data_IF_584927513385
#
_entry.id   IF_584927513385
#
_cell.length_a   1.000
_cell.length_b   1.000
_cell.length_c   1.000
_cell.angle_alpha   90.00
_cell.angle_beta   90.00
_cell.angle_gamma   90.00
#
_symmetry.space_group_name_H-M   'P 1'
#
loop_
_entity.id
_entity.type
_entity.pdbx_description
1 polymer ?
#
# COMPACT_ATOMS: atom_id res chain seq x y z
N UNK A 1 16.86 16.04 -4.14
CA UNK A 1 16.59 16.65 -3.13
C UNK A 1 15.26 16.17 -2.12
N UNK A 2 15.14 15.09 -2.68
CA UNK A 2 13.92 14.60 -1.74
C UNK A 2 13.78 13.54 -0.93
N UNK A 3 15.47 12.87 -0.37
CA UNK A 3 15.96 12.65 0.46
C UNK A 3 16.14 13.53 1.90
N UNK A 4 16.06 14.56 2.15
CA UNK A 4 16.48 15.59 2.66
C UNK A 4 15.24 15.92 3.35
N UNK A 5 14.17 16.24 3.21
CA UNK A 5 13.03 16.82 3.57
C UNK A 5 11.99 15.75 3.72
N UNK A 6 12.29 15.91 5.73
CA UNK A 6 10.97 15.04 6.17
C UNK A 6 9.99 15.04 5.80
N UNK A 7 9.16 16.62 5.66
CA UNK A 7 7.85 17.12 5.09
C UNK A 7 7.89 16.92 3.96
N UNK A 8 8.37 16.03 3.13
CA UNK A 8 8.62 16.25 1.22
C UNK A 8 7.08 15.59 0.98
N UNK A 9 6.11 16.13 0.64
CA UNK A 9 4.67 15.87 0.09
C UNK A 9 5.16 15.32 -1.59
N UNK A 10 4.84 14.60 -2.19
CA UNK A 10 5.10 14.13 -3.39
C UNK A 10 3.41 15.25 -4.33
N UNK A 11 4.60 15.61 -5.41
CA UNK A 11 3.31 16.25 -6.18
C UNK A 11 2.29 15.82 -6.93
N UNK A 12 1.50 15.12 -6.49
CA UNK A 12 0.76 13.88 -7.19
C UNK A 12 0.32 14.48 -8.56
N UNK A 13 -1.00 15.72 -8.36
CA UNK A 13 -0.93 16.38 -9.99
C UNK A 13 -0.39 16.46 -10.85
N UNK A 14 1.05 17.51 -10.41
CA UNK A 14 1.90 17.63 -11.19
C UNK A 14 2.84 16.97 -11.90
N UNK A 15 2.67 15.52 -10.82
CA UNK A 15 3.39 14.41 -11.74
C UNK A 15 2.19 13.70 -12.84
N UNK A 16 1.04 13.64 -12.24
CA UNK A 16 0.07 13.05 -13.56
C UNK A 16 -0.17 13.89 -14.51
N UNK A 17 0.11 15.38 -14.36
CA UNK A 17 0.12 16.24 -15.56
C UNK A 17 1.18 16.17 -16.40
N UNK A 18 2.59 15.78 -15.92
CA UNK A 18 3.28 15.51 -16.48
C UNK A 18 3.47 13.76 -17.50
N UNK A 19 3.15 13.03 -16.60
CA UNK A 19 2.73 11.48 -17.49
C UNK A 19 1.97 11.76 -18.62
N UNK A 20 0.57 12.65 -18.43
CA UNK A 20 -0.56 12.71 -19.54
C UNK A 20 0.62 13.82 -20.58
N UNK A 21 1.15 14.58 -20.33
CA UNK A 21 2.09 15.71 -21.75
C UNK A 21 2.85 15.01 -21.74
N UNK A 22 3.75 13.70 -21.63
CA UNK A 22 4.41 12.22 -22.13
C UNK A 22 3.69 11.95 -23.04
N UNK A 23 2.71 10.67 -22.62
CA UNK A 23 2.37 10.05 -23.04
C UNK A 23 0.68 10.05 -23.63
N UNK A 24 -0.10 11.01 -23.89
CA UNK A 24 -1.19 11.78 -24.59
C UNK A 24 -1.95 10.99 -23.10
N UNK A 25 -3.34 12.04 -23.66
CA UNK A 25 -4.15 11.49 -21.89
C UNK A 25 -5.24 10.18 -22.36
N UNK A 26 -5.06 9.97 -23.81
CA UNK A 26 -5.65 8.62 -23.90
C UNK A 26 -4.83 7.66 -23.90
N UNK A 27 -3.62 7.80 -23.12
CA UNK A 27 -2.83 6.42 -22.74
C UNK A 27 -2.46 6.58 -21.45
N UNK A 28 -2.66 7.58 -21.02
CA UNK A 28 -2.49 8.31 -19.62
C UNK A 28 -3.53 7.54 -18.65
N UNK A 29 -3.92 6.51 -17.68
CA UNK A 29 -4.37 5.90 -17.10
C UNK A 29 -3.85 5.73 -15.49
N UNK A 30 -4.43 6.46 -14.84
CA UNK A 30 -4.55 6.34 -13.46
C UNK A 30 -5.35 6.04 -12.16
N UNK A 31 -5.34 4.82 -11.17
CA UNK A 31 -6.08 4.37 -10.62
C UNK A 31 -4.70 4.02 -9.27
N UNK A 32 -5.65 3.88 -8.15
CA UNK A 32 -4.98 3.85 -6.79
C UNK A 32 -5.11 2.11 -6.48
N UNK A 33 -3.73 1.56 -7.16
CA UNK A 33 -3.81 -0.26 -7.04
C UNK A 33 -3.41 -0.28 -5.57
N UNK A 34 -2.79 0.15 -5.03
CA UNK A 34 -2.26 -0.01 -3.55
C UNK A 34 -3.63 -0.38 -2.86
N UNK A 35 -4.53 0.94 -2.55
CA UNK A 35 -5.75 0.92 -1.81
C UNK A 35 -6.74 0.12 -2.12
N UNK A 36 -7.09 -0.47 -3.80
CA UNK A 36 -7.72 -1.03 -3.84
C UNK A 36 -7.44 -2.43 -3.61
N UNK A 37 -5.83 -3.06 -4.06
CA UNK A 37 -5.33 -4.06 -2.95
C UNK A 37 -5.76 -4.37 -1.92
N UNK A 38 -5.42 -3.62 -1.12
CA UNK A 38 -5.75 -3.77 0.49
C UNK A 38 -7.02 -4.04 0.48
N UNK A 39 -8.10 -3.12 0.34
CA UNK A 39 -9.73 -2.95 0.34
C UNK A 39 -10.03 -5.00 -0.23
N UNK A 40 -9.55 -5.16 -1.35
CA UNK A 40 -9.81 -6.99 -2.02
C UNK A 40 -9.27 -7.89 -1.02
N UNK A 41 -7.94 -7.43 -0.60
CA UNK A 41 -7.58 -8.47 -0.12
C UNK A 41 -7.14 -8.70 1.50
N UNK A 42 -7.38 -7.43 2.10
CA UNK A 42 -6.84 -6.92 3.22
C UNK A 42 -5.20 -6.62 3.07
N UNK A 43 -4.01 -7.18 2.19
CA UNK A 43 -2.82 -6.03 2.30
C UNK A 43 -2.78 -5.47 0.53
N UNK A 44 -1.60 -4.58 0.62
CA UNK A 44 -1.14 -4.07 -0.42
C UNK A 44 -0.42 -4.85 -1.26
N UNK A 45 -0.46 -6.29 -1.24
CA UNK A 45 0.88 -7.47 -1.70
C UNK A 45 -0.05 -7.62 -2.56
N UNK A 46 -1.24 -7.54 -3.19
CA UNK A 46 -1.58 -8.09 -4.84
C UNK A 46 -1.73 -6.44 -5.45
N UNK A 47 -0.74 -5.49 -4.96
CA UNK A 47 -1.43 -4.23 -5.90
C UNK A 47 -0.25 -4.33 -7.07
N UNK A 48 0.56 -5.06 -6.98
CA UNK A 48 1.68 -5.29 -8.29
C UNK A 48 0.92 -5.96 -9.55
N UNK A 49 -0.07 -6.88 -9.40
CA UNK A 49 -0.45 -7.81 -10.10
C UNK A 49 -1.66 -7.33 -10.53
N UNK A 50 -2.47 -6.64 -9.86
CA UNK A 50 -3.27 -5.63 -10.23
C UNK A 50 -2.71 -4.87 -11.03
N UNK A 51 -2.11 -3.97 -11.15
CA UNK A 51 -1.53 -3.03 -12.02
C UNK A 51 -1.11 -3.44 -13.44
N UNK A 52 -0.32 -5.34 -13.35
CA UNK A 52 -0.34 -6.03 -14.49
C UNK A 52 -1.15 -6.16 -14.83
N UNK A 53 -2.17 -6.52 -14.59
CA UNK A 53 -3.66 -6.99 -14.74
C UNK A 53 -4.50 -5.38 -15.61
N UNK A 54 -4.30 -4.37 -15.03
CA UNK A 54 -4.23 -2.77 -15.46
C UNK A 54 -4.15 -2.71 -17.12
N UNK A 55 -2.94 -2.88 -17.01
CA UNK A 55 -1.92 -2.82 -18.27
C UNK A 55 -2.10 -3.29 -19.16
N UNK A 56 -2.52 -4.64 -18.82
CA UNK A 56 -2.95 -6.25 -19.70
C UNK A 56 -4.00 -5.71 -21.21
N UNK A 57 -4.97 -4.82 -19.48
CA UNK A 57 -6.17 -4.74 -20.52
C UNK A 57 -6.29 -3.44 -21.36
N UNK A 58 -5.29 -2.31 -21.24
CA UNK A 58 -5.36 -1.40 -22.09
C UNK A 58 -3.96 -1.99 -23.06
N UNK A 59 -3.51 -3.03 -23.39
CA UNK A 59 -2.89 -3.41 -24.49
C UNK A 59 -1.69 -3.28 -24.57
N UNK A 60 -1.19 -2.84 -23.00
CA UNK A 60 0.00 -3.00 -22.47
C UNK A 60 1.31 -4.06 -22.47
N UNK A 61 0.49 -5.02 -22.68
CA UNK A 61 1.94 -6.45 -22.94
C UNK A 61 1.09 -7.61 -24.05
N UNK A 62 2.23 -7.54 -24.81
CA UNK A 62 1.94 -8.57 -26.20
C UNK A 62 1.82 -9.93 -25.62
N UNK A 63 1.05 -10.31 -24.54
CA UNK A 63 0.91 -11.50 -24.18
C UNK A 63 -0.44 -12.18 -23.99
N UNK A 64 -0.82 -13.46 -23.89
CA UNK A 64 -2.80 -13.50 -23.80
C UNK A 64 -2.83 -13.69 -21.84
N UNK A 65 -3.98 -13.72 -21.50
CA UNK A 65 -4.33 -13.70 -20.61
C UNK A 65 -3.86 -14.77 -19.54
N UNK A 66 -4.12 -15.75 -20.23
CA UNK A 66 -3.94 -17.62 -20.14
C UNK A 66 -2.20 -17.68 -19.74
N UNK A 67 -1.62 -16.76 -20.66
CA UNK A 67 0.21 -16.28 -20.48
C UNK A 67 0.54 -16.22 -19.02
N UNK A 68 0.20 -15.12 -18.59
CA UNK A 68 -0.13 -14.21 -17.74
C UNK A 68 -0.41 -15.18 -16.26
N UNK A 69 -1.93 -15.97 -16.64
CA UNK A 69 -1.48 -16.74 -15.49
C UNK A 69 -0.81 -17.84 -14.62
N UNK A 70 -0.97 -18.24 -16.33
CA UNK A 70 0.65 -19.88 -16.00
C UNK A 70 1.75 -19.33 -15.65
N UNK A 71 2.20 -18.04 -15.65
CA UNK A 71 3.20 -17.49 -15.00
C UNK A 71 3.23 -17.50 -13.94
N UNK A 72 2.21 -16.76 -13.39
CA UNK A 72 1.91 -16.71 -11.38
C UNK A 72 1.86 -18.05 -10.93
N UNK A 73 0.92 -18.60 -12.11
CA UNK A 73 1.31 -20.04 -11.07
C UNK A 73 2.26 -21.13 -11.13
N UNK A 74 3.59 -20.51 -12.22
CA UNK A 74 4.79 -21.07 -12.13
C UNK A 74 5.63 -20.77 -11.21
N UNK A 75 5.37 -19.63 -10.56
CA UNK A 75 5.93 -18.91 -9.16
C UNK A 75 5.79 -19.07 -8.25
N UNK A 76 4.72 -20.14 -7.79
CA UNK A 76 3.69 -20.88 -6.90
C UNK A 76 3.74 -19.83 -5.74
N UNK A 77 3.93 -18.57 -5.40
CA UNK A 77 3.77 -17.95 -4.19
C UNK A 77 2.37 -17.20 -4.62
N UNK A 78 1.44 -17.42 -3.32
CA UNK A 78 0.41 -16.84 -3.23
C UNK A 78 -0.56 -16.73 -4.28
N UNK A 79 -0.53 -17.40 -5.68
CA UNK A 79 -0.93 -17.85 -6.36
C UNK A 79 -2.56 -17.47 -6.63
N UNK A 80 -3.53 -18.06 -5.90
CA UNK A 80 -4.70 -17.51 -5.79
C UNK A 80 -5.21 -16.29 -5.78
N UNK A 81 -4.35 -15.58 -4.78
CA UNK A 81 -4.51 -14.03 -4.80
C UNK A 81 -3.81 -13.27 -5.81
N UNK A 82 -2.93 -13.78 -6.62
CA UNK A 82 -2.28 -13.23 -7.45
C UNK A 82 -3.14 -13.16 -8.96
N UNK A 83 -3.44 -14.54 -8.67
CA UNK A 83 -4.75 -14.56 -10.34
C UNK A 83 -5.23 -13.06 -9.58
N UNK A 84 -6.29 -13.25 -8.66
CA UNK A 84 -7.23 -12.96 -8.42
C UNK A 84 -6.83 -11.11 -8.59
N UNK A 85 -5.80 -10.49 -8.05
CA UNK A 85 -5.38 -9.23 -8.14
C UNK A 85 -5.09 -8.82 -9.92
N UNK A 86 -4.62 -9.85 -10.61
CA UNK A 86 -4.71 -9.66 -12.46
C UNK A 86 -6.01 -9.42 -12.90
N UNK A 87 -6.77 -10.34 -12.43
CA UNK A 87 -8.06 -10.37 -12.88
C UNK A 87 -8.46 -9.45 -12.60
N UNK A 88 -9.22 -8.59 -11.07
CA UNK A 88 -9.34 -7.59 -10.58
C UNK A 88 -8.72 -6.18 -11.16
N UNK A 89 -7.16 -6.36 -11.71
CA UNK A 89 -6.54 -5.20 -12.26
C UNK A 89 -6.86 -5.06 -13.79
N UNK A 90 -7.69 -6.19 -14.42
CA UNK A 90 -8.29 -5.95 -15.93
C UNK A 90 -9.69 -5.65 -16.04
N UNK A 91 -10.50 -6.13 -14.36
CA UNK A 91 -11.88 -5.04 -14.28
C UNK A 91 -11.49 -3.76 -14.14
N UNK A 92 -10.54 -3.31 -13.64
CA UNK A 92 -10.59 -2.04 -12.79
C UNK A 92 -10.22 -1.24 -14.53
N UNK A 93 -9.63 -1.75 -15.54
CA UNK A 93 -9.24 -1.30 -16.53
C UNK A 93 -10.22 -0.79 -17.56
N UNK A 94 -11.54 -2.06 -17.28
CA UNK A 94 -12.86 -2.11 -18.19
C UNK A 94 -13.70 -1.57 -17.68
N UNK A 95 -14.01 -1.18 -16.39
CA UNK A 95 -14.74 -0.67 -15.60
C UNK A 95 -14.18 0.01 -14.45
N UNK A 96 -13.47 0.67 -14.55
CA UNK A 96 -12.89 1.75 -13.28
C UNK A 96 -14.25 2.50 -12.25
N UNK A 97 -15.08 2.79 -12.25
CA UNK A 97 -15.94 2.87 -11.38
C UNK A 97 -16.63 1.95 -10.73
N UNK A 98 -17.20 0.99 -10.92
CA UNK A 98 -17.42 -0.55 -10.33
C UNK A 98 -16.37 -0.68 -9.70
N UNK A 99 -15.06 -0.67 -9.92
CA UNK A 99 -14.17 -1.15 -9.07
C UNK A 99 -13.65 -0.03 -7.77
N UNK A 100 -14.05 1.21 -8.30
CA UNK A 100 -13.89 2.20 -7.25
C UNK A 100 -14.71 2.70 -6.58
N UNK A 101 -15.89 1.97 -6.55
CA UNK A 101 -16.99 2.28 -5.79
C UNK A 101 -17.24 0.92 -4.99
N UNK A 102 -16.36 -0.15 -5.13
CA UNK A 102 -15.93 -1.50 -4.07
C UNK A 102 -14.90 -1.37 -3.01
N UNK A 103 -13.73 0.25 -3.21
CA UNK A 103 -13.58 0.14 -2.41
C UNK A 103 -13.54 1.60 -1.37
N UNK A 104 -14.78 2.39 -1.88
CA UNK A 104 -15.18 3.52 -1.39
C UNK A 104 -16.19 3.06 0.24
N UNK A 105 -16.36 1.92 -0.22
CA UNK A 105 -17.32 0.94 0.84
C UNK A 105 -16.98 0.95 2.36
N UNK A 106 -17.37 1.80 3.16
CA UNK A 106 -16.45 1.78 4.63
C UNK A 106 -17.12 0.40 5.04
N UNK A 107 -16.06 -1.00 4.63
CA UNK A 107 -16.09 -2.14 6.02
C UNK A 107 -15.19 -2.56 6.27
N UNK A 108 -13.89 -2.75 5.07
CA UNK A 108 -12.98 -3.83 5.87
C UNK A 108 -11.38 -3.62 5.66
N UNK A 109 -11.59 -2.30 5.14
CA UNK A 109 -9.90 -1.89 5.20
C UNK A 109 -9.82 -0.61 6.22
N UNK A 110 -10.80 -0.18 6.70
CA UNK A 110 -11.17 0.94 8.22
C UNK A 110 -10.42 0.16 9.30
N UNK A 111 -9.97 -1.18 9.63
CA UNK A 111 -9.78 -1.63 10.82
C UNK A 111 -8.43 -1.65 11.18
N UNK A 112 -7.62 -1.29 10.42
CA UNK A 112 -6.05 -1.22 10.67
C UNK A 112 -5.55 0.56 10.94
N UNK A 113 -6.12 1.68 10.79
CA UNK A 113 -6.49 2.78 10.82
C UNK A 113 -7.00 3.36 12.26
N UNK A 114 -7.46 2.88 13.48
CA UNK A 114 -7.17 3.28 14.33
C UNK A 114 -5.93 4.57 14.41
N UNK A 115 -6.57 5.87 14.07
CA UNK A 115 -5.29 6.99 14.51
C UNK A 115 -5.24 6.64 15.50
N UNK A 116 -3.84 6.62 15.54
CA UNK A 116 -3.39 6.41 16.91
C UNK A 116 -3.39 8.21 17.39
N UNK A 117 -4.39 8.57 18.45
CA UNK A 117 -4.46 9.95 18.84
C UNK A 117 -3.27 10.65 19.91
N UNK A 118 -2.23 9.37 20.61
CA UNK A 118 -1.27 9.51 21.08
C UNK A 118 -0.20 9.21 20.76
N UNK A 119 1.09 9.62 21.18
CA UNK A 119 1.90 8.98 20.82
C UNK A 119 2.00 7.35 21.64
N UNK A 120 1.77 6.96 22.91
CA UNK A 120 1.44 6.18 23.56
C UNK A 120 0.82 4.58 22.65
N UNK A 121 -0.65 5.69 22.12
CA UNK A 121 -1.59 4.56 21.11
C UNK A 121 -0.61 3.77 20.27
N UNK A 122 0.60 4.92 19.83
CA UNK A 122 1.55 4.56 18.37
C UNK A 122 2.23 3.64 18.67
N UNK A 123 2.97 4.17 20.16
CA UNK A 123 3.85 2.66 20.50
C UNK A 123 3.30 1.28 20.78
N UNK A 124 2.47 1.69 21.34
CA UNK A 124 1.80 0.19 21.82
C UNK A 124 1.20 -0.82 20.69
N UNK A 125 0.72 0.21 19.46
CA UNK A 125 0.47 -0.49 18.26
C UNK A 125 1.27 -0.78 17.64
N UNK A 126 2.70 -0.15 17.72
CA UNK A 126 4.08 -0.62 17.16
C UNK A 126 4.51 -2.22 17.66
N UNK A 127 4.41 -2.10 18.99
CA UNK A 127 4.90 -3.29 19.94
C UNK A 127 3.83 -4.17 19.69
N UNK A 128 2.88 -4.35 19.13
CA UNK A 128 2.00 -5.21 18.77
C UNK A 128 2.21 -5.82 17.80
N UNK A 129 2.29 -5.06 16.86
CA UNK A 129 3.02 -5.67 15.59
C UNK A 129 4.07 -6.24 15.58
N UNK A 130 5.46 -5.59 16.17
CA UNK A 130 6.47 -6.39 16.40
C UNK A 130 6.83 -7.69 16.92
N UNK A 131 5.81 -7.86 17.36
CA UNK A 131 5.30 -9.35 18.73
C UNK A 131 4.77 -9.62 17.52
N UNK A 132 3.81 -10.00 16.60
CA UNK A 132 3.48 -10.38 15.66
C UNK A 132 4.35 -11.14 14.60
N UNK A 133 5.04 -9.73 14.21
CA UNK A 133 6.13 -10.21 12.83
C UNK A 133 6.86 -11.04 13.52
N UNK A 134 7.80 -10.89 14.96
CA UNK A 134 9.06 -11.73 15.42
C UNK A 134 8.25 -13.02 16.58
N UNK A 135 8.38 -12.16 17.43
CA UNK A 135 8.22 -12.45 18.97
C UNK A 135 8.00 -11.07 20.45
N UNK A 136 7.25 -11.50 21.00
CA UNK A 136 7.24 -10.80 22.50
C UNK A 136 8.70 -9.97 22.62
N UNK A 137 9.81 -10.42 22.64
CA UNK A 137 10.87 -10.30 23.09
C UNK A 137 11.36 -9.37 22.18
N UNK A 138 11.06 -9.01 20.74
CA UNK A 138 11.20 -8.02 19.83
C UNK A 138 10.19 -6.84 20.15
N UNK A 139 9.40 -7.02 20.45
CA UNK A 139 8.15 -6.02 20.56
C UNK A 139 8.59 -5.79 22.04
N UNK A 140 9.37 -5.75 23.12
CA UNK A 140 9.62 -5.44 23.86
C UNK A 140 10.78 -4.60 24.33
N UNK A 141 12.29 -5.17 23.18
CA UNK A 141 13.63 -4.31 22.70
C UNK A 141 12.82 -3.16 22.41
N UNK A 142 11.85 -2.63 21.52
CA UNK A 142 11.12 -1.51 20.52
C UNK A 142 10.97 -0.58 21.46
N UNK A 143 9.91 -1.03 22.58
CA UNK A 143 9.54 0.07 23.81
C UNK A 143 10.48 -0.17 25.17
N UNK A 144 11.19 -0.38 25.18
CA UNK A 144 12.69 -0.52 26.24
C UNK A 144 13.36 0.75 25.94
N UNK A 145 13.72 0.63 23.99
CA UNK A 145 14.58 1.56 24.05
C UNK A 145 14.03 2.94 23.68
N UNK A 146 12.91 3.59 23.22
CA UNK A 146 11.45 4.59 23.43
C UNK A 146 11.52 4.79 24.61
N UNK A 147 11.54 4.34 25.66
CA UNK A 147 11.18 4.35 26.78
C UNK A 147 12.83 5.26 27.52
N UNK A 148 14.25 4.70 27.01
CA UNK A 148 15.19 5.19 27.72
C UNK A 148 15.35 6.62 27.36
N UNK A 149 14.50 6.45 25.47
CA UNK A 149 14.99 8.04 24.87
C UNK A 149 13.78 9.16 25.48
N UNK A 150 12.47 8.41 25.60
CA UNK A 150 11.75 9.60 26.49
C UNK A 150 12.76 10.26 27.96
N UNK A 151 13.14 8.92 28.52
CA UNK A 151 13.95 9.85 30.00
C UNK A 151 14.98 10.47 29.39
N UNK A 152 15.50 10.33 28.27
CA UNK A 152 16.95 11.22 28.08
C UNK A 152 16.40 12.65 27.64
N UNK A 153 15.03 12.83 26.66
CA UNK A 153 14.72 13.80 26.11
C UNK A 153 14.11 14.41 27.60
N UNK A 154 13.28 14.13 28.17
CA UNK A 154 12.71 14.52 29.30
C UNK A 154 13.79 15.54 30.24
N UNK A 155 15.10 14.56 30.43
CA UNK A 155 16.11 15.41 31.27
C UNK A 155 17.18 16.93 30.51
N UNK A 156 16.97 16.36 29.05
CA UNK A 156 17.64 17.47 28.51
C UNK A 156 16.72 19.12 27.66
N UNK A 157 15.26 18.26 27.26
CA UNK A 157 14.31 19.48 26.95
C UNK A 157 12.66 19.29 27.65
N UNK A 158 12.32 19.43 29.12
CA UNK A 158 11.04 19.19 29.85
C UNK A 158 10.13 19.85 29.10
N UNK A 159 9.20 18.86 28.74
CA UNK A 159 7.99 19.29 28.27
C UNK A 159 7.69 19.22 26.33
N UNK A 160 8.84 18.85 25.90
CA UNK A 160 8.67 18.52 24.06
C UNK A 160 7.62 17.56 24.02
N UNK A 161 7.30 16.33 24.73
CA UNK A 161 6.65 14.96 24.25
C UNK A 161 4.72 14.92 24.25
#
# INVERSE_FOLDING_TARGET
EFTRSADFSLPVERLKKAIRSAAGDDKAHFFDATRTATALFGSSLGANMFMLGFAFQHGGLPLTAEAVEKAIELNGQSVAMNVSAFRWGRRAAHQPDFVRALVVQPGTAAQNTAVAETLDDLIARRVAFLTAYQNAAYGKRYADRLAALRKAEASAVPGST
#
